data_IF_576801160930
#
_entry.id   IF_576801160930
#
_cell.length_a   1.000
_cell.length_b   1.000
_cell.length_c   1.000
_cell.angle_alpha   90.00
_cell.angle_beta   90.00
_cell.angle_gamma   90.00
#
_symmetry.space_group_name_H-M   'P 1'
#
loop_
_entity.id
_entity.type
_entity.pdbx_description
1 polymer ?
#
# COMPACT_ATOMS: atom_id res chain seq x y z
N UNK A 1 16.03 13.87 22.77
CA UNK A 1 14.87 13.68 23.04
C UNK A 1 14.36 12.46 22.66
N UNK A 2 14.06 11.48 23.70
CA UNK A 2 13.72 10.19 22.95
C UNK A 2 12.14 9.70 22.45
N UNK A 3 11.86 10.37 21.98
CA UNK A 3 10.58 10.22 21.42
C UNK A 3 10.61 8.77 21.01
N UNK A 4 9.85 7.80 21.74
CA UNK A 4 9.33 6.33 21.45
C UNK A 4 8.51 6.83 20.57
N UNK A 5 8.51 6.36 19.07
CA UNK A 5 7.79 6.47 17.65
C UNK A 5 6.82 5.02 18.10
N UNK A 6 5.98 4.90 18.77
CA UNK A 6 4.71 3.99 18.28
C UNK A 6 4.55 3.79 17.21
N UNK A 7 4.87 2.56 15.98
CA UNK A 7 4.49 2.05 14.94
C UNK A 7 3.13 1.87 14.89
N UNK A 8 2.30 2.02 14.41
CA UNK A 8 0.60 1.81 13.88
C UNK A 8 0.96 0.86 12.38
N UNK A 9 0.43 -0.47 13.31
CA UNK A 9 0.54 -1.40 12.65
C UNK A 9 -0.47 -1.67 11.31
N UNK A 10 -1.49 -0.88 11.65
CA UNK A 10 -2.67 -0.29 10.56
C UNK A 10 -2.55 0.24 9.34
N UNK A 11 -0.92 1.10 9.54
CA UNK A 11 -0.63 1.77 8.39
C UNK A 11 -0.04 1.50 7.81
N UNK A 12 0.59 0.22 8.04
CA UNK A 12 1.72 -1.57 7.18
C UNK A 12 0.71 -2.51 6.82
N UNK A 13 -0.67 -2.77 6.91
CA UNK A 13 -1.46 -3.65 6.37
C UNK A 13 -2.19 -2.91 5.28
N UNK A 14 -2.65 -3.87 4.43
CA UNK A 14 -3.34 -3.48 3.36
C UNK A 14 -4.96 -3.30 3.48
N UNK A 15 -5.81 -2.72 2.75
CA UNK A 15 -6.81 -3.07 3.57
C UNK A 15 -7.48 -4.48 2.69
N UNK A 16 -8.38 -4.96 3.62
CA UNK A 16 -9.08 -6.23 3.50
C UNK A 16 -9.56 -6.07 1.82
N UNK A 17 -10.03 -6.77 1.25
CA UNK A 17 -11.01 -6.69 0.38
C UNK A 17 -12.27 -7.69 0.73
N UNK A 18 -13.49 -6.64 0.62
CA UNK A 18 -14.49 -7.29 0.98
C UNK A 18 -14.88 -8.52 -0.23
N UNK A 19 -15.86 -9.74 0.45
CA UNK A 19 -16.03 -10.67 -0.19
C UNK A 19 -16.72 -10.35 -1.49
N UNK A 20 -17.32 -9.17 -1.58
CA UNK A 20 -18.85 -8.91 -2.80
C UNK A 20 -17.97 -8.03 -3.65
N UNK A 21 -16.61 -7.42 -3.78
CA UNK A 21 -16.28 -5.99 -4.14
C UNK A 21 -16.15 -6.38 -6.07
N UNK A 22 -16.39 -5.67 -6.89
CA UNK A 22 -16.55 -5.60 -8.36
C UNK A 22 -15.25 -5.42 -8.38
N UNK A 23 -14.30 -6.24 -8.77
CA UNK A 23 -13.10 -6.42 -10.07
C UNK A 23 -13.51 -5.23 -11.12
N UNK A 24 -11.95 -4.46 -11.24
CA UNK A 24 -12.59 -3.47 -12.67
C UNK A 24 -11.14 -3.98 -13.25
N UNK A 25 -11.34 -5.14 -14.56
CA UNK A 25 -10.58 -5.47 -15.02
C UNK A 25 -9.71 -4.96 -16.12
N UNK A 26 -10.22 -4.21 -16.65
CA UNK A 26 -9.29 -2.55 -17.42
C UNK A 26 -8.52 -2.02 -16.31
N UNK A 27 -8.71 -1.67 -15.34
CA UNK A 27 -8.10 -1.46 -14.70
C UNK A 27 -6.56 -1.97 -13.87
N UNK A 28 -6.84 -3.31 -13.35
CA UNK A 28 -6.09 -4.49 -13.43
C UNK A 28 -5.19 -4.86 -14.60
N UNK A 29 -5.69 -4.50 -15.86
CA UNK A 29 -4.91 -4.60 -17.21
C UNK A 29 -3.89 -3.60 -17.30
N UNK A 30 -4.27 -2.23 -16.92
CA UNK A 30 -3.53 -0.82 -17.01
C UNK A 30 -2.09 -1.44 -16.25
N UNK A 31 -2.50 -1.80 -14.73
CA UNK A 31 -1.70 -1.65 -14.01
C UNK A 31 -0.51 -3.03 -14.25
N UNK A 32 -1.62 -4.06 -14.86
CA UNK A 32 -0.40 -5.20 -15.37
C UNK A 32 0.53 -5.19 -16.30
N UNK A 33 0.03 -3.89 -17.03
CA UNK A 33 0.74 -3.55 -18.21
C UNK A 33 2.07 -2.42 -18.16
N UNK A 34 1.80 -2.01 -16.82
CA UNK A 34 2.85 -1.13 -16.59
C UNK A 34 3.59 -1.73 -15.38
N UNK A 35 3.30 -2.87 -15.02
CA UNK A 35 4.26 -3.54 -13.52
C UNK A 35 5.92 -3.56 -13.56
N UNK A 36 6.52 -3.18 -14.77
CA UNK A 36 7.86 -2.83 -14.78
C UNK A 36 8.17 -1.03 -14.82
N UNK A 37 7.32 -0.37 -14.84
CA UNK A 37 7.49 0.90 -14.34
C UNK A 37 8.23 1.44 -12.58
N UNK A 38 9.03 2.10 -12.82
CA UNK A 38 9.63 2.77 -11.39
C UNK A 38 9.02 2.93 -10.44
N UNK A 39 7.38 3.93 -10.95
CA UNK A 39 6.48 4.37 -10.60
C UNK A 39 5.09 4.63 -10.83
N UNK A 40 4.17 4.12 -10.18
CA UNK A 40 3.09 4.74 -10.99
C UNK A 40 1.83 5.30 -9.95
N UNK A 41 1.31 6.04 -10.71
CA UNK A 41 0.43 7.19 -9.69
C UNK A 41 -1.13 6.71 -9.52
N UNK A 42 -2.01 6.22 -8.59
CA UNK A 42 -3.43 5.89 -9.02
C UNK A 42 -4.25 7.02 -8.35
N UNK A 43 -4.82 8.05 -9.21
CA UNK A 43 -5.76 9.14 -8.53
C UNK A 43 -7.20 8.89 -8.95
N UNK A 44 -8.09 9.06 -7.74
CA UNK A 44 -9.53 8.74 -8.07
C UNK A 44 -10.03 9.79 -7.05
N UNK A 45 -11.27 9.87 -7.15
CA UNK A 45 -12.39 10.80 -5.95
C UNK A 45 -12.28 9.71 -4.69
N UNK A 46 -12.83 10.48 -3.47
CA UNK A 46 -12.90 9.78 -2.35
C UNK A 46 -14.08 8.51 -2.77
N UNK A 47 -14.48 7.54 -2.08
CA UNK A 47 -15.03 6.14 -2.45
C UNK A 47 -14.60 5.62 -3.74
N UNK A 48 -14.37 5.67 -4.36
CA UNK A 48 -14.00 5.24 -5.99
C UNK A 48 -13.45 3.62 -5.33
N UNK A 49 -12.48 3.51 -4.58
CA UNK A 49 -12.59 1.58 -4.31
C UNK A 49 -10.90 2.05 -4.67
N UNK A 50 -9.84 3.04 -4.76
CA UNK A 50 -8.86 3.15 -5.20
C UNK A 50 -8.05 1.75 -4.57
N UNK A 51 -8.22 1.86 -2.94
CA UNK A 51 -7.41 0.97 -2.42
C UNK A 51 -7.64 -0.58 -2.58
N UNK A 52 -9.46 -0.88 -3.00
CA UNK A 52 -9.65 -2.39 -3.38
C UNK A 52 -9.00 -2.69 -4.50
N UNK A 53 -8.78 -1.76 -5.38
CA UNK A 53 -8.10 -2.26 -6.82
C UNK A 53 -6.62 -2.66 -6.64
N UNK A 54 -5.90 -1.42 -5.83
CA UNK A 54 -4.55 -2.12 -5.37
C UNK A 54 -4.56 -3.30 -4.72
N UNK A 55 -4.86 -3.09 -3.89
CA UNK A 55 -5.47 -4.63 -2.78
C UNK A 55 -5.48 -5.37 -3.72
N UNK A 56 -6.51 -5.96 -4.76
CA UNK A 56 -6.81 -6.69 -5.43
C UNK A 56 -5.64 -7.24 -6.17
N UNK A 57 -4.87 -6.10 -7.10
CA UNK A 57 -4.12 -6.27 -8.28
C UNK A 57 -2.92 -6.83 -7.39
N UNK A 58 -2.64 -6.27 -6.33
CA UNK A 58 -1.27 -6.97 -5.73
C UNK A 58 -1.64 -8.39 -5.35
N UNK A 59 -2.90 -9.08 -5.57
CA UNK A 59 -2.87 -10.35 -4.75
C UNK A 59 -2.83 -11.14 -5.97
N UNK A 60 -3.40 -10.77 -7.24
CA UNK A 60 -2.76 -11.35 -8.54
C UNK A 60 -1.43 -11.57 -8.82
N UNK A 61 -0.72 -10.00 -8.37
CA UNK A 61 0.80 -9.95 -9.16
C UNK A 61 1.65 -10.66 -8.54
N UNK A 62 1.63 -11.79 -7.40
CA UNK A 62 2.46 -12.56 -7.33
C UNK A 62 3.64 -12.16 -6.40
N UNK A 63 3.81 -10.86 -6.68
CA UNK A 63 5.73 -10.12 -6.14
C UNK A 63 5.41 -9.93 -4.78
N UNK A 64 6.29 -9.62 -3.71
CA UNK A 64 6.76 -9.55 -2.95
C UNK A 64 6.45 -7.92 -2.92
N UNK A 65 5.50 -7.61 -2.28
CA UNK A 65 4.62 -6.42 -1.66
C UNK A 65 4.60 -5.59 -0.39
N UNK A 66 4.93 -4.39 -0.07
CA UNK A 66 5.15 -3.47 0.82
C UNK A 66 3.85 -2.40 0.80
N UNK A 67 2.86 -2.10 2.08
CA UNK A 67 2.12 -1.56 2.15
C UNK A 67 2.34 -0.35 3.09
N UNK A 68 2.30 0.81 2.34
CA UNK A 68 2.08 1.98 3.55
C UNK A 68 1.30 3.03 3.39
N UNK A 69 0.27 3.37 4.25
CA UNK A 69 -0.59 4.14 4.09
C UNK A 69 -0.08 5.54 4.39
N UNK A 70 -0.16 6.24 3.41
CA UNK A 70 0.69 8.01 4.25
C UNK A 70 -0.82 8.97 4.69
N UNK A 71 -0.48 9.62 5.49
CA UNK A 71 -1.55 10.08 5.94
C UNK A 71 -0.95 11.80 6.75
N UNK A 72 -1.47 12.65 6.83
CA UNK A 72 -1.38 13.91 7.39
C UNK A 72 -0.22 13.90 8.82
N UNK A 73 -0.11 13.17 9.36
CA UNK A 73 0.40 12.75 10.30
C UNK A 73 2.04 11.96 10.49
N UNK A 74 2.29 11.96 8.85
CA UNK A 74 3.87 11.49 8.50
C UNK A 74 4.26 12.83 8.47
N UNK A 75 3.77 13.96 8.12
CA UNK A 75 4.47 15.06 7.71
C UNK A 75 5.98 14.94 8.33
N UNK A 76 6.01 14.69 9.50
CA UNK A 76 7.19 14.36 10.18
C UNK A 76 8.48 13.21 9.51
N UNK A 77 9.94 13.82 8.90
CA UNK A 77 10.38 12.59 8.13
C UNK A 77 10.84 11.86 8.91
N UNK A 78 11.64 12.26 10.24
CA UNK A 78 11.74 10.86 11.03
C UNK A 78 10.58 9.92 11.40
N UNK A 79 9.15 10.08 11.54
CA UNK A 79 8.22 9.54 11.40
C UNK A 79 7.93 8.49 10.10
N UNK A 80 8.03 9.42 8.75
CA UNK A 80 7.93 8.63 7.86
C UNK A 80 9.10 7.53 7.41
N UNK A 81 10.29 8.05 7.68
CA UNK A 81 11.75 7.17 7.19
C UNK A 81 11.11 5.57 8.50
N UNK A 82 11.13 5.95 9.78
CA UNK A 82 10.72 4.75 10.69
C UNK A 82 9.53 3.90 10.13
N UNK A 83 8.57 4.16 9.67
CA UNK A 83 7.45 3.61 8.96
C UNK A 83 7.99 3.26 7.69
N UNK A 84 8.74 3.66 6.71
CA UNK A 84 9.27 2.77 5.25
C UNK A 84 10.05 1.88 6.12
N UNK A 85 11.70 2.12 6.63
CA UNK A 85 12.10 1.18 6.84
C UNK A 85 11.83 0.05 7.60
N UNK A 86 10.85 0.02 8.75
CA UNK A 86 9.63 -0.90 9.36
C UNK A 86 9.52 -1.60 8.44
N UNK A 87 8.29 -1.32 7.29
CA UNK A 87 7.67 -1.79 6.34
C UNK A 87 8.44 -2.97 5.42
N UNK A 88 9.45 -2.69 4.95
CA UNK A 88 10.92 -2.77 3.88
C UNK A 88 11.26 -4.17 4.63
N UNK A 89 11.79 -4.02 6.19
CA UNK A 89 12.01 -5.21 7.56
C UNK A 89 11.09 -6.37 7.31
N UNK A 90 9.84 -5.52 7.61
CA UNK A 90 8.64 -7.12 7.17
C UNK A 90 8.17 -7.32 5.85
N UNK A 91 8.12 -6.54 4.98
CA UNK A 91 8.18 -7.20 3.96
C UNK A 91 8.99 -8.52 3.65
N UNK A 92 10.10 -8.36 4.53
CA UNK A 92 11.25 -9.21 4.02
C UNK A 92 11.46 -10.40 4.96
N UNK A 93 10.48 -10.63 6.07
CA UNK A 93 10.58 -11.40 7.21
C UNK A 93 8.81 -12.23 7.49
N UNK A 94 7.93 -11.86 6.03
CA UNK A 94 6.97 -12.59 6.40
C UNK A 94 7.02 -13.67 4.95
N UNK A 95 7.86 -14.67 5.14
CA UNK A 95 7.87 -15.87 4.32
C UNK A 95 7.51 -16.97 4.95
#
# INVERSE_FOLDING_TARGET
MNTKFEILQTKLFRSNLPLDFMLCPQLISILEEHHGVPFCLVSAPAGYGKSITLSSWLEQCGQKTAWYSIDENDNDLISFVSYFITIINYGMLKF
#
